data_IF_644578403045
#
_entry.id   IF_644578403045
#
_cell.length_a   1.000
_cell.length_b   1.000
_cell.length_c   1.000
_cell.angle_alpha   90.00
_cell.angle_beta   90.00
_cell.angle_gamma   90.00
#
_symmetry.space_group_name_H-M   'P 1'
#
loop_
_entity.id
_entity.type
_entity.pdbx_description
1 polymer ?
#
# COMPACT_ATOMS: atom_id res chain seq x y z
N UNK A 1 -9.64 25.86 10.59
CA UNK A 1 -9.40 24.92 9.91
C UNK A 1 -7.73 24.69 9.98
N UNK A 2 -6.65 25.71 9.86
CA UNK A 2 -5.04 25.17 9.80
C UNK A 2 -4.94 24.78 11.10
N UNK A 3 -5.22 24.55 12.65
CA UNK A 3 -4.77 23.87 13.36
C UNK A 3 -4.89 22.61 12.71
N UNK A 4 -6.14 21.70 12.30
CA UNK A 4 -6.29 20.35 12.04
C UNK A 4 -5.87 20.27 10.28
N UNK A 5 -5.06 21.07 9.73
CA UNK A 5 -3.93 20.63 8.71
C UNK A 5 -2.87 20.18 8.75
N UNK A 6 -2.01 20.79 10.07
CA UNK A 6 -0.61 20.09 10.29
C UNK A 6 -0.89 17.98 10.59
N UNK A 7 -2.23 17.89 11.50
CA UNK A 7 -2.03 16.26 11.63
C UNK A 7 -2.28 15.89 10.24
N UNK A 8 -3.38 16.10 9.55
CA UNK A 8 -3.68 15.55 7.94
C UNK A 8 -2.62 15.06 7.71
N UNK A 9 -1.42 15.15 7.85
CA UNK A 9 -0.28 14.87 6.58
C UNK A 9 -0.14 13.48 7.47
N UNK A 10 -0.22 13.34 8.40
CA UNK A 10 -0.19 11.75 9.47
C UNK A 10 -0.97 11.24 9.69
N UNK A 11 -2.39 11.69 9.96
CA UNK A 11 -3.86 10.98 10.26
C UNK A 11 -3.92 10.36 8.73
N UNK A 12 -4.56 9.21 9.01
CA UNK A 12 -5.63 8.36 8.21
C UNK A 12 -6.91 8.42 8.34
N UNK A 13 -7.68 9.13 8.71
CA UNK A 13 -9.05 9.24 9.28
C UNK A 13 -10.14 9.25 7.86
N UNK A 14 -11.29 8.26 8.24
CA UNK A 14 -12.27 8.03 6.97
C UNK A 14 -13.06 8.98 6.91
N UNK A 15 -14.31 9.54 5.75
CA UNK A 15 -14.76 10.48 5.80
C UNK A 15 -15.92 10.47 6.67
N UNK A 16 -16.09 9.22 7.21
CA UNK A 16 -17.30 9.69 8.35
C UNK A 16 -16.67 9.92 9.67
N UNK A 17 -15.39 9.62 10.21
CA UNK A 17 -14.83 10.09 11.49
C UNK A 17 -14.44 11.55 11.21
N UNK A 18 -14.49 11.86 9.68
CA UNK A 18 -14.26 13.82 9.54
C UNK A 18 -15.42 14.31 9.53
N UNK A 19 -17.03 13.45 9.37
CA UNK A 19 -18.01 14.13 9.84
C UNK A 19 -18.18 14.35 10.64
N UNK A 20 -18.05 13.46 11.71
CA UNK A 20 -18.27 13.57 13.31
C UNK A 20 -17.46 14.62 13.83
N UNK A 21 -15.73 14.33 13.65
CA UNK A 21 -14.96 15.28 14.16
C UNK A 21 -15.82 16.64 13.89
N UNK A 22 -16.23 16.93 12.85
CA UNK A 22 -16.46 18.52 12.40
C UNK A 22 -17.69 18.65 12.52
N UNK A 23 -18.83 17.60 12.97
CA UNK A 23 -20.53 18.12 13.52
C UNK A 23 -20.16 19.24 14.42
N UNK A 24 -19.69 19.01 15.75
CA UNK A 24 -20.00 20.10 16.78
C UNK A 24 -18.96 21.42 16.49
N UNK A 25 -18.06 21.21 15.72
CA UNK A 25 -17.58 22.46 15.35
C UNK A 25 -18.42 23.21 13.90
N UNK A 26 -19.39 22.96 13.48
CA UNK A 26 -20.00 23.65 12.56
C UNK A 26 -21.54 23.36 13.33
N UNK A 27 -21.85 22.43 14.04
CA UNK A 27 -23.24 23.28 15.04
C UNK A 27 -22.91 24.29 15.99
N UNK A 28 -21.76 24.69 16.21
CA UNK A 28 -21.06 25.81 16.98
C UNK A 28 -21.19 27.35 15.95
N UNK A 29 -20.07 26.72 14.84
CA UNK A 29 -19.93 27.89 14.07
C UNK A 29 -21.00 28.48 12.91
N UNK A 30 -21.28 28.00 12.68
CA UNK A 30 -22.83 28.27 11.33
C UNK A 30 -23.58 29.17 11.85
N UNK A 31 -24.42 29.33 13.31
CA UNK A 31 -25.37 30.11 14.04
C UNK A 31 -24.21 31.58 14.11
N UNK A 32 -22.99 30.80 14.73
CA UNK A 32 -21.95 32.03 14.40
C UNK A 32 -21.97 33.15 13.18
N UNK A 33 -21.62 32.42 12.56
CA UNK A 33 -22.01 32.86 10.79
C UNK A 33 -23.30 33.70 10.09
N UNK A 34 -24.03 33.65 10.68
CA UNK A 34 -25.46 33.82 10.47
C UNK A 34 -26.18 32.98 9.62
N UNK A 35 -25.71 31.34 9.48
CA UNK A 35 -25.98 30.16 8.83
C UNK A 35 -26.82 29.35 10.12
N UNK A 36 -27.90 29.04 9.55
CA UNK A 36 -29.10 27.73 10.35
C UNK A 36 -27.89 26.80 10.85
N UNK A 37 -28.06 26.27 12.16
CA UNK A 37 -27.30 25.02 12.55
C UNK A 37 -27.72 23.95 12.16
N UNK A 38 -28.64 23.72 11.84
CA UNK A 38 -29.11 22.58 10.65
C UNK A 38 -28.91 22.70 9.01
N UNK A 39 -28.18 23.85 8.99
CA UNK A 39 -27.96 23.42 7.48
C UNK A 39 -27.32 22.51 6.63
N UNK A 40 -27.75 21.99 5.32
CA UNK A 40 -27.28 20.70 4.97
C UNK A 40 -26.07 21.02 4.93
N UNK A 41 -24.85 19.74 5.56
CA UNK A 41 -23.65 19.75 5.30
C UNK A 41 -22.95 19.64 4.00
N UNK A 42 -23.94 18.97 3.18
CA UNK A 42 -23.47 19.19 1.70
C UNK A 42 -23.45 20.21 1.14
N UNK A 43 -24.24 21.48 1.44
CA UNK A 43 -24.54 22.24 0.73
C UNK A 43 -23.40 23.71 1.43
N UNK A 44 -23.01 22.90 2.89
CA UNK A 44 -21.95 23.79 3.87
C UNK A 44 -20.84 23.74 3.08
N UNK A 45 -20.42 21.96 2.36
CA UNK A 45 -19.27 21.90 1.80
C UNK A 45 -18.86 21.72 0.14
N UNK A 46 -20.35 22.73 -0.50
CA UNK A 46 -20.45 22.95 -1.91
C UNK A 46 -19.47 24.08 -2.21
N UNK A 47 -19.29 24.25 -3.35
CA UNK A 47 -18.19 25.86 -3.35
C UNK A 47 -19.24 26.55 -4.16
N UNK A 48 -18.58 28.16 -4.14
CA UNK A 48 -19.64 28.60 -4.01
C UNK A 48 -20.06 29.09 -5.69
N UNK A 49 -19.37 28.24 -6.81
CA UNK A 49 -20.10 28.31 -7.70
C UNK A 49 -21.28 27.76 -8.12
N UNK A 50 -21.43 26.81 -6.83
CA UNK A 50 -23.06 25.99 -6.48
C UNK A 50 -23.79 26.39 -5.59
N UNK A 51 -23.81 28.06 -5.61
CA UNK A 51 -24.46 28.66 -4.29
C UNK A 51 -24.01 27.22 -3.17
N UNK A 52 -23.26 27.14 -2.69
CA UNK A 52 -22.73 26.27 -1.22
C UNK A 52 -22.00 27.54 -0.88
N UNK A 53 -21.24 27.29 0.74
CA UNK A 53 -20.88 27.80 1.99
C UNK A 53 -19.10 27.97 1.12
N UNK A 54 -18.52 27.08 0.67
CA UNK A 54 -17.59 27.02 0.11
C UNK A 54 -16.27 26.58 0.92
N UNK A 55 -16.99 25.39 2.16
CA UNK A 55 -15.56 25.23 3.13
C UNK A 55 -15.54 24.01 2.60
N UNK A 56 -13.83 23.61 2.18
CA UNK A 56 -12.93 22.60 1.87
C UNK A 56 -13.61 21.55 3.18
N UNK A 57 -14.36 20.27 2.21
CA UNK A 57 -14.76 19.09 3.35
C UNK A 57 -12.71 18.50 3.61
N UNK A 58 -12.84 18.27 5.12
CA UNK A 58 -11.09 17.89 5.88
C UNK A 58 -10.88 16.24 5.29
N UNK A 59 -11.84 15.66 4.80
CA UNK A 59 -11.13 14.51 4.03
C UNK A 59 -10.72 14.65 2.99
N UNK A 60 -11.34 15.71 2.05
CA UNK A 60 -10.46 15.82 0.80
C UNK A 60 -9.21 16.51 1.13
N UNK A 61 -9.01 17.57 1.82
CA UNK A 61 -8.26 18.10 2.48
C UNK A 61 -6.89 17.14 2.85
N UNK A 62 -7.18 16.13 3.66
CA UNK A 62 -6.03 15.07 4.58
C UNK A 62 -5.83 14.28 3.05
N UNK A 63 -6.80 13.73 2.27
CA UNK A 63 -5.97 13.27 0.80
C UNK A 63 -5.59 14.27 -0.11
N UNK A 64 -5.83 15.75 -0.48
CA UNK A 64 -4.94 16.73 -0.73
C UNK A 64 -3.81 16.95 -0.07
N UNK A 65 -3.41 16.46 1.16
CA UNK A 65 -2.11 16.44 1.90
C UNK A 65 -0.83 15.69 1.59
N UNK A 66 -1.53 14.07 1.89
CA UNK A 66 -1.30 12.96 1.62
C UNK A 66 -0.40 12.83 0.47
N UNK A 67 -1.62 13.60 -0.74
CA UNK A 67 -0.94 13.30 -2.53
C UNK A 67 0.45 15.02 -2.37
N UNK A 68 0.33 15.55 -1.59
CA UNK A 68 1.07 17.12 -1.71
C UNK A 68 2.89 16.67 -0.95
N UNK A 69 2.25 15.67 -0.21
CA UNK A 69 3.49 14.77 0.44
C UNK A 69 4.33 14.15 -0.31
N UNK A 70 3.53 12.80 -0.52
CA UNK A 70 4.06 12.07 -2.12
C UNK A 70 4.95 12.70 -3.06
N UNK A 71 4.24 13.59 -3.34
CA UNK A 71 4.64 14.56 -4.52
C UNK A 71 6.05 15.89 -4.31
N UNK A 72 5.72 16.35 -3.40
CA UNK A 72 6.90 17.15 -2.79
C UNK A 72 8.27 16.62 -2.62
N UNK A 73 7.74 15.18 -1.16
CA UNK A 73 9.11 14.72 -0.63
C UNK A 73 9.89 14.01 -1.58
N UNK A 74 9.47 12.83 -3.00
CA UNK A 74 9.91 12.23 -3.70
C UNK A 74 10.15 13.57 -4.64
N UNK A 75 9.50 14.07 -5.30
CA UNK A 75 9.93 14.81 -6.47
C UNK A 75 11.12 15.74 -6.02
N UNK A 76 10.87 16.35 -4.99
CA UNK A 76 12.60 17.28 -4.32
C UNK A 76 13.60 16.67 -3.53
N UNK A 77 13.04 14.76 -3.85
CA UNK A 77 14.81 14.37 -3.36
C UNK A 77 15.07 14.50 -1.53
N UNK A 78 14.28 14.79 -0.87
CA UNK A 78 13.84 15.23 0.19
C UNK A 78 14.98 14.17 1.25
N UNK A 79 15.00 14.49 2.27
CA UNK A 79 15.62 12.74 3.50
C UNK A 79 14.15 12.81 3.30
N UNK A 80 13.00 13.33 3.37
CA UNK A 80 11.98 12.37 3.86
C UNK A 80 11.40 11.46 3.00
N UNK A 81 11.61 12.09 1.45
CA UNK A 81 11.90 11.50 0.43
C UNK A 81 12.30 10.00 0.30
N UNK A 82 13.93 10.34 0.51
CA UNK A 82 14.49 9.00 0.79
C UNK A 82 13.71 7.66 1.71
N UNK A 83 13.46 8.13 2.90
CA UNK A 83 12.47 7.34 3.76
C UNK A 83 11.65 7.26 3.07
N UNK A 84 10.54 7.63 2.26
CA UNK A 84 9.45 7.17 1.73
C UNK A 84 9.76 5.98 0.30
N UNK A 85 10.41 6.57 -0.25
CA UNK A 85 11.14 5.72 -1.07
C UNK A 85 11.99 4.28 -0.79
N UNK A 86 12.61 4.01 0.74
CA UNK A 86 12.81 2.93 1.22
C UNK A 86 11.67 2.43 1.46
N UNK A 87 10.61 3.00 2.56
CA UNK A 87 9.36 2.20 2.61
C UNK A 87 8.55 1.37 1.16
N UNK A 88 8.39 2.28 0.19
CA UNK A 88 7.83 2.04 -1.01
C UNK A 88 8.41 0.22 -1.33
N UNK A 89 10.12 0.50 -1.28
CA UNK A 89 10.80 -0.15 -2.58
C UNK A 89 10.47 -1.80 -0.85
N UNK A 90 10.48 -1.33 0.05
CA UNK A 90 10.07 -2.28 1.56
C UNK A 90 8.88 -3.00 1.13
N UNK A 91 8.20 -2.32 0.83
CA UNK A 91 6.30 -2.60 0.65
C UNK A 91 6.49 -3.69 -1.03
N UNK A 92 7.63 -3.19 -1.65
CA UNK A 92 7.55 -3.89 -3.16
C UNK A 92 7.79 -5.10 -2.80
N UNK A 93 8.76 -5.40 -1.76
CA UNK A 93 9.47 -6.52 -1.64
C UNK A 93 8.45 -7.61 -0.66
N UNK A 94 7.60 -6.34 -0.01
CA UNK A 94 6.80 -7.58 0.86
C UNK A 94 5.53 -7.58 0.03
N UNK A 95 5.20 -7.79 -0.90
CA UNK A 95 4.21 -7.82 -1.56
C UNK A 95 4.97 -8.89 -2.86
N UNK A 96 6.18 -8.81 -3.34
CA UNK A 96 6.90 -9.34 -4.01
C UNK A 96 6.18 -9.48 -5.32
N UNK A 97 6.04 -8.20 -5.56
CA UNK A 97 5.66 -8.19 -7.21
C UNK A 97 6.07 -7.30 -8.08
N UNK A 98 5.89 -7.06 -9.49
CA UNK A 98 7.13 -6.12 -10.25
C UNK A 98 6.24 -4.69 -10.39
N UNK A 99 5.29 -3.81 -9.74
CA UNK A 99 4.83 -3.10 -9.64
C UNK A 99 4.60 -2.38 -8.14
N UNK A 100 5.18 -0.75 -7.69
CA UNK A 100 5.28 -0.43 -6.64
C UNK A 100 3.64 -0.55 -6.04
N UNK A 101 3.33 0.00 -4.76
CA UNK A 101 2.48 -0.54 -3.85
C UNK A 101 0.99 0.68 -4.73
N UNK A 102 1.26 1.33 -5.10
CA UNK A 102 0.61 2.51 -5.60
C UNK A 102 0.07 2.47 -7.21
N UNK A 103 0.37 1.49 -8.01
CA UNK A 103 0.56 1.27 -9.11
C UNK A 103 -0.01 -0.12 -9.17
N UNK A 104 -0.79 -0.93 -8.23
CA UNK A 104 -1.47 -1.94 -7.73
C UNK A 104 -3.20 -2.17 -7.59
N UNK A 105 -3.69 -3.03 -8.05
CA UNK A 105 -5.07 -3.40 -7.24
C UNK A 105 -5.09 -3.33 -6.05
N UNK A 106 -5.90 -2.46 -5.52
CA UNK A 106 -5.84 -2.53 -3.87
C UNK A 106 -6.37 -4.00 -3.52
N UNK A 107 -8.01 -4.85 -3.84
CA UNK A 107 -8.27 -5.71 -3.52
C UNK A 107 -7.63 -6.61 -4.00
N UNK A 108 -6.47 -6.82 -4.74
CA UNK A 108 -5.72 -7.97 -5.24
C UNK A 108 -4.46 -8.19 -4.41
N UNK A 109 -3.48 -7.41 -4.34
CA UNK A 109 -2.35 -7.75 -3.78
C UNK A 109 -2.35 -6.84 -1.87
N UNK A 110 -3.27 -6.13 -1.52
CA UNK A 110 -3.75 -5.46 -0.26
C UNK A 110 -3.01 -6.40 0.83
N UNK A 111 -3.68 -7.68 0.76
CA UNK A 111 -3.46 -8.49 1.83
C UNK A 111 -2.37 -9.01 1.94
N UNK A 112 -0.90 -8.62 1.20
CA UNK A 112 0.25 -9.17 1.21
C UNK A 112 1.27 -7.99 1.85
N UNK A 113 0.55 -6.84 1.97
CA UNK A 113 1.23 -5.40 2.40
C UNK A 113 0.76 -5.19 3.72
N UNK A 114 1.91 -5.04 4.86
CA UNK A 114 1.51 -4.43 5.93
C UNK A 114 0.94 -3.00 6.25
N UNK A 115 -0.01 -3.29 7.42
CA UNK A 115 -1.10 -2.33 7.74
C UNK A 115 -0.18 -0.68 8.35
N UNK A 116 0.33 -0.22 7.11
CA UNK A 116 1.35 0.92 7.10
C UNK A 116 0.55 2.31 6.71
N UNK A 117 1.15 3.72 6.89
CA UNK A 117 0.62 4.82 6.56
C UNK A 117 0.21 4.46 4.99
N UNK A 118 1.53 4.42 4.55
CA UNK A 118 1.25 3.60 2.87
C UNK A 118 -0.13 2.78 2.11
N UNK A 119 0.10 1.63 3.13
CA UNK A 119 -1.13 0.98 2.51
C UNK A 119 -2.72 1.93 2.93
N UNK A 120 -2.30 2.72 3.79
CA UNK A 120 -4.17 3.22 3.70
C UNK A 120 -4.15 4.60 3.04
N UNK A 121 -3.19 5.31 2.53
CA UNK A 121 -2.75 6.34 1.66
C UNK A 121 -3.32 5.39 0.15
N UNK A 122 -2.91 4.06 -0.35
CA UNK A 122 -3.42 3.94 -1.09
C UNK A 122 -5.09 3.33 -1.60
N UNK A 123 -5.56 2.46 -0.27
CA UNK A 123 -7.11 2.21 -0.28
C UNK A 123 -7.51 3.68 -0.38
N UNK A 124 -7.13 4.88 0.23
CA UNK A 124 -8.06 6.16 -0.11
C UNK A 124 -7.79 6.82 -1.61
N UNK A 125 -6.68 6.53 -1.95
CA UNK A 125 -6.69 6.95 -3.54
C UNK A 125 -7.35 6.06 -4.34
N UNK A 126 -7.24 4.69 -4.43
CA UNK A 126 -8.23 3.92 -4.93
C UNK A 126 -9.73 4.02 -5.13
N UNK A 127 -10.23 4.84 -3.75
CA UNK A 127 -11.47 4.63 -3.32
C UNK A 127 -12.28 5.74 -4.14
N UNK A 128 -11.29 6.63 -4.48
CA UNK A 128 -11.28 7.99 -5.16
C UNK A 128 -10.96 7.86 -6.66
N UNK A 129 -10.60 6.89 -6.85
CA UNK A 129 -10.13 6.47 -8.65
C UNK A 129 -8.82 7.46 -8.80
N UNK A 130 -8.05 7.74 -7.98
CA UNK A 130 -7.10 8.43 -8.19
C UNK A 130 -5.83 7.60 -8.56
N UNK A 131 -5.18 7.50 -9.87
CA UNK A 131 -3.97 6.68 -10.22
C UNK A 131 -2.41 7.92 -10.05
N UNK A 132 -1.75 7.10 -8.73
CA UNK A 132 -0.16 7.92 -8.69
C UNK A 132 1.03 7.24 -8.93
N UNK A 133 1.80 7.55 -10.37
CA UNK A 133 2.90 6.81 -11.00
C UNK A 133 3.74 7.27 -10.18
N UNK A 134 4.67 6.34 -9.08
CA UNK A 134 5.81 6.53 -8.63
C UNK A 134 6.47 5.79 -9.57
N UNK A 135 7.70 6.17 -9.82
CA UNK A 135 9.08 5.46 -10.39
C UNK A 135 10.13 4.93 -9.44
N UNK A 136 9.63 3.46 -9.16
CA UNK A 136 10.18 2.39 -8.06
C UNK A 136 11.17 1.76 -8.46
N UNK A 137 11.93 1.19 -8.69
CA UNK A 137 13.40 0.11 -8.99
C UNK A 137 12.43 -0.92 -9.02
N UNK A 138 12.39 -2.03 -9.55
CA UNK A 138 11.85 -3.15 -10.03
C UNK A 138 12.50 -4.01 -9.17
N UNK A 139 12.09 -5.18 -8.83
CA UNK A 139 12.69 -6.51 -8.43
C UNK A 139 13.41 -6.89 -9.33
N UNK A 140 14.37 -7.39 -8.89
CA UNK A 140 15.72 -8.07 -9.45
C UNK A 140 15.73 -9.57 -10.46
N UNK A 141 15.11 -9.43 -11.79
CA UNK A 141 15.01 -10.71 -12.48
C UNK A 141 16.34 -11.28 -12.34
N UNK A 142 16.75 -12.85 -12.22
CA UNK A 142 17.81 -13.13 -12.40
C UNK A 142 18.25 -13.53 -13.85
N UNK A 143 17.21 -13.90 -14.81
CA UNK A 143 17.34 -14.00 -15.87
C UNK A 143 16.16 -13.29 -16.99
N UNK A 144 16.32 -13.33 -18.01
CA UNK A 144 15.49 -12.75 -18.92
C UNK A 144 13.83 -13.35 -19.33
N UNK A 145 13.83 -14.62 -19.20
CA UNK A 145 12.77 -14.86 -19.12
C UNK A 145 12.10 -15.37 -17.52
N UNK A 146 12.40 -14.82 -16.42
CA UNK A 146 11.69 -14.89 -14.90
C UNK A 146 11.17 -14.14 -14.70
N UNK A 147 10.03 -14.75 -13.98
CA UNK A 147 8.60 -14.51 -13.21
C UNK A 147 9.37 -14.48 -11.98
N UNK A 148 8.30 -13.43 -11.48
CA UNK A 148 8.22 -13.20 -9.54
C UNK A 148 7.00 -14.29 -9.41
N UNK A 149 7.19 -14.77 -8.54
CA UNK A 149 6.52 -16.06 -8.14
C UNK A 149 5.08 -15.18 -7.61
N UNK A 150 5.10 -14.59 -6.89
CA UNK A 150 3.72 -13.57 -6.70
C UNK A 150 2.62 -13.76 -8.30
N UNK A 151 3.21 -12.73 -8.89
CA UNK A 151 2.63 -12.35 -10.11
C UNK A 151 2.07 -13.41 -10.93
N UNK A 152 3.00 -14.67 -10.40
CA UNK A 152 2.45 -16.22 -11.04
C UNK A 152 1.34 -16.83 -9.99
N UNK A 153 1.09 -16.28 -9.10
CA UNK A 153 -0.08 -17.00 -8.20
C UNK A 153 -1.23 -15.90 -8.58
N UNK A 154 -1.06 -14.54 -8.42
CA UNK A 154 -1.88 -13.44 -8.91
C UNK A 154 -1.87 -14.20 -10.42
N UNK A 155 -2.11 -14.22 -11.23
CA UNK A 155 -2.16 -15.59 -12.71
C UNK A 155 -3.23 -16.51 -12.39
N UNK A 156 -2.75 -17.29 -11.41
CA UNK A 156 -3.82 -18.57 -11.28
C UNK A 156 -4.80 -18.31 -10.62
N UNK A 157 -5.39 -16.72 -10.01
CA UNK A 157 -6.24 -16.78 -9.35
C UNK A 157 -6.59 -17.35 -8.33
N UNK A 158 -5.42 -17.50 -7.26
CA UNK A 158 -5.38 -18.14 -5.93
C UNK A 158 -6.25 -17.18 -4.81
N UNK A 159 -7.03 -17.90 -4.04
CA UNK A 159 -7.34 -17.41 -2.70
C UNK A 159 -7.03 -16.60 -2.30
N UNK A 160 -7.34 -15.40 -1.25
CA UNK A 160 -6.41 -14.18 -0.71
C UNK A 160 -5.58 -14.57 0.55
N UNK A 161 -6.76 -15.50 1.10
CA UNK A 161 -5.71 -16.28 2.71
C UNK A 161 -4.90 -17.16 1.93
N UNK A 162 -4.91 -17.74 0.74
CA UNK A 162 -3.75 -18.86 0.12
C UNK A 162 -2.43 -17.89 -0.10
N UNK A 163 -2.98 -16.67 -0.92
CA UNK A 163 -2.06 -16.11 -1.53
C UNK A 163 -0.79 -15.41 -0.50
N UNK A 164 -1.60 -15.12 0.88
CA UNK A 164 -0.87 -14.77 2.19
C UNK A 164 0.22 -15.91 2.08
N UNK A 165 -0.12 -16.65 2.48
CA UNK A 165 0.46 -18.29 2.88
C UNK A 165 1.79 -18.11 1.95
N UNK A 166 1.10 -18.78 0.57
CA UNK A 166 1.94 -18.52 -0.74
C UNK A 166 3.20 -17.11 -1.06
N UNK A 167 3.16 -16.25 -0.35
CA UNK A 167 4.11 -15.07 -0.31
C UNK A 167 4.64 -15.17 0.93
N UNK A 168 4.54 -15.60 2.16
CA UNK A 168 4.72 -15.65 3.52
C UNK A 168 6.09 -16.82 3.22
N UNK A 169 6.05 -17.48 2.69
CA UNK A 169 6.83 -18.95 2.32
C UNK A 169 8.46 -18.39 1.28
N UNK A 170 8.08 -17.77 0.38
CA UNK A 170 9.11 -16.65 -0.73
C UNK A 170 9.79 -15.53 0.43
N UNK A 171 9.04 -15.02 1.11
CA UNK A 171 9.63 -14.15 2.16
C UNK A 171 10.62 -14.64 3.23
N UNK A 172 9.88 -15.85 3.75
CA UNK A 172 10.95 -16.53 4.51
C UNK A 172 11.98 -16.77 4.06
N UNK A 173 11.87 -17.80 2.92
CA UNK A 173 13.15 -18.22 2.06
C UNK A 173 13.79 -17.04 1.47
N UNK A 174 13.48 -15.99 1.65
CA UNK A 174 14.36 -14.67 1.22
C UNK A 174 14.44 -14.60 -0.54
N UNK A 175 13.51 -15.31 -1.28
CA UNK A 175 13.56 -14.57 -2.35
C UNK A 175 12.18 -14.25 -3.07
N UNK A 176 12.29 -14.13 -4.48
CA UNK A 176 11.17 -13.20 -5.29
C UNK A 176 10.96 -13.98 -6.87
N UNK A 177 11.87 -14.42 -7.28
CA UNK A 177 11.75 -15.02 -8.54
C UNK A 177 11.71 -16.37 -8.68
N UNK A 178 11.09 -17.34 -9.75
CA UNK A 178 10.99 -18.30 -9.72
C UNK A 178 12.50 -19.28 -9.83
N UNK A 179 13.43 -18.69 -10.33
CA UNK A 179 14.23 -19.43 -10.78
C UNK A 179 15.13 -18.77 -9.38
N UNK A 180 15.25 -18.94 -8.44
CA UNK A 180 15.49 -18.60 -7.21
C UNK A 180 15.50 -20.29 -6.82
N UNK A 181 13.87 -20.38 -6.95
CA UNK A 181 13.84 -21.54 -6.15
C UNK A 181 13.67 -23.08 -7.10
N UNK A 182 14.18 -22.90 -8.00
CA UNK A 182 14.03 -24.23 -8.82
C UNK A 182 15.59 -24.28 -9.72
N UNK A 183 15.85 -25.45 -9.98
CA UNK A 183 17.31 -26.11 -9.98
C UNK A 183 17.92 -25.40 -11.62
N UNK A 184 18.67 -25.15 -12.10
CA UNK A 184 19.48 -24.83 -13.19
C UNK A 184 18.85 -25.18 -14.31
N UNK A 185 18.81 -26.63 -15.01
CA UNK A 185 17.51 -26.79 -15.69
C UNK A 185 15.98 -26.63 -16.06
N UNK A 186 15.91 -26.36 -14.84
CA UNK A 186 14.35 -25.15 -14.57
C UNK A 186 13.25 -26.20 -14.44
N UNK A 187 14.06 -27.57 -14.23
CA UNK A 187 12.62 -28.79 -14.42
C UNK A 187 11.99 -29.30 -12.66
N UNK A 188 13.00 -28.93 -11.94
CA UNK A 188 12.61 -29.37 -10.49
C UNK A 188 12.72 -28.29 -9.81
N UNK A 189 12.05 -28.03 -8.50
CA UNK A 189 11.78 -27.02 -6.93
C UNK A 189 13.38 -28.14 -6.56
N UNK A 190 14.23 -27.19 -5.78
CA UNK A 190 15.48 -27.38 -5.15
C UNK A 190 14.27 -27.35 -3.81
N UNK A 191 15.45 -29.11 -3.21
CA UNK A 191 14.74 -29.79 -2.13
C UNK A 191 15.24 -28.94 -0.76
N UNK A 192 15.85 -27.63 -0.96
CA UNK A 192 16.15 -26.88 0.26
C UNK A 192 14.96 -26.09 0.04
N UNK A 193 14.33 -25.25 -0.91
CA UNK A 193 12.87 -24.14 -1.18
C UNK A 193 12.06 -24.99 -0.74
N UNK A 194 11.97 -26.52 -1.23
CA UNK A 194 10.83 -27.48 -1.01
C UNK A 194 10.61 -27.66 0.71
N UNK A 195 11.66 -27.75 1.46
CA UNK A 195 11.88 -28.19 2.96
C UNK A 195 11.61 -26.92 3.82
N UNK A 196 11.50 -25.40 2.90
CA UNK A 196 11.50 -24.66 3.70
C UNK A 196 12.94 -24.11 4.39
N UNK A 197 13.88 -24.64 3.36
CA UNK A 197 15.23 -24.14 4.02
C UNK A 197 16.22 -23.24 3.48
N UNK A 198 16.53 -21.84 4.01
CA UNK A 198 17.40 -20.70 2.62
C UNK A 198 18.27 -21.24 2.56
N UNK A 199 18.86 -21.04 1.49
CA UNK A 199 19.66 -22.04 0.28
C UNK A 199 20.94 -20.52 0.60
N UNK A 200 21.86 -20.90 1.12
CA UNK A 200 23.40 -19.98 1.18
C UNK A 200 23.81 -19.68 0.15
N UNK A 201 23.65 -20.57 -0.82
CA UNK A 201 24.06 -20.57 -2.45
C UNK A 201 23.54 -19.18 -3.23
N UNK A 202 22.35 -18.90 -2.78
CA UNK A 202 21.62 -18.13 -3.16
C UNK A 202 21.14 -16.75 -2.87
N UNK A 203 21.84 -16.45 -2.34
CA UNK A 203 22.01 -15.09 -1.61
C UNK A 203 20.35 -13.68 -2.04
N UNK A 204 19.96 -13.48 -1.96
CA UNK A 204 19.12 -11.97 -2.31
C UNK A 204 20.29 -10.90 -2.45
N UNK A 205 20.06 -9.74 -2.98
CA UNK A 205 20.45 -8.47 -2.84
C UNK A 205 19.26 -7.44 -1.86
N UNK A 206 18.36 -8.25 -1.74
CA UNK A 206 17.77 -7.01 -0.65
C UNK A 206 17.88 -7.89 0.60
N UNK A 207 17.49 -6.56 1.47
CA UNK A 207 17.31 -6.52 3.15
C UNK A 207 15.96 -6.85 3.45
N UNK A 208 15.49 -8.22 3.52
CA UNK A 208 13.99 -8.48 3.74
C UNK A 208 13.56 -8.58 5.39
N UNK A 209 12.40 -8.43 5.59
CA UNK A 209 11.68 -8.16 6.60
C UNK A 209 11.84 -9.56 7.79
N UNK A 210 12.12 -9.25 8.99
CA UNK A 210 11.92 -9.95 10.05
C UNK A 210 10.48 -11.30 9.92
N UNK A 211 10.68 -12.37 9.32
CA UNK A 211 9.83 -13.75 9.00
C UNK A 211 10.40 -14.56 9.88
N UNK A 212 8.98 -15.05 10.44
CA UNK A 212 8.79 -16.89 11.21
C UNK A 212 8.81 -17.61 9.95
N UNK A 213 9.05 -18.63 10.32
CA UNK A 213 9.03 -19.62 9.71
C UNK A 213 7.52 -20.25 9.65
N UNK A 214 7.04 -20.49 8.15
CA UNK A 214 5.41 -20.84 8.07
C UNK A 214 5.19 -22.46 9.00
N UNK A 215 4.21 -22.49 9.80
CA UNK A 215 3.76 -23.82 9.73
C UNK A 215 3.61 -25.13 8.60
N UNK A 216 3.92 -26.57 9.04
CA UNK A 216 3.72 -27.51 7.93
C UNK A 216 2.92 -27.52 6.98
N UNK A 217 1.69 -27.34 7.60
CA UNK A 217 0.33 -26.75 7.24
C UNK A 217 0.35 -25.99 5.81
N UNK A 218 0.88 -24.54 5.96
CA UNK A 218 1.09 -23.50 4.91
C UNK A 218 2.14 -24.30 3.48
N UNK A 219 3.06 -25.09 4.25
CA UNK A 219 4.38 -24.94 3.89
C UNK A 219 3.60 -26.38 2.93
N UNK A 220 2.93 -27.40 3.01
CA UNK A 220 2.37 -28.68 2.28
C UNK A 220 1.12 -28.01 1.48
N UNK A 221 0.95 -26.68 1.68
CA UNK A 221 -0.50 -26.19 0.61
C UNK A 221 0.39 -25.62 -0.31
N UNK A 222 1.63 -25.46 -0.56
CA UNK A 222 2.47 -24.51 -1.33
C UNK A 222 3.17 -25.80 -2.66
N UNK A 223 2.25 -26.77 -2.44
CA UNK A 223 2.22 -28.35 -3.41
C UNK A 223 2.25 -28.00 -4.79
N UNK A 224 3.64 -26.93 -5.30
CA UNK A 224 4.17 -26.54 -6.79
C UNK A 224 4.25 -28.17 -7.01
#
# INVERSE_FOLDING_TARGET
MKKLEYPMALTTLDAQQWTDIMSPVLQVSLPKAGVCRNFPRAVVFAPLSYQGLGLPHPFGCQVFKHLEMLVRHMANRTKNGDYMEANFQAHQLETGTSFGILQQVYNNTAILASDMWMKRVWHELEGLDIYVACDSPALSHRCKDDSLLVDLFLNLEVDQDDLLWLNWCPMFLQVCTVSDIVSADRRFIRRAAWNGIRDECCRSPYQWPRTVRPTRQHWDFVGI
#
